data_IF_275764703800
#
_entry.id   IF_275764703800
#
_cell.length_a   1.000
_cell.length_b   1.000
_cell.length_c   1.000
_cell.angle_alpha   90.00
_cell.angle_beta   90.00
_cell.angle_gamma   90.00
#
_symmetry.space_group_name_H-M   'P 1'
#
loop_
_entity.id
_entity.type
_entity.pdbx_description
1 polymer ?
#
# COMPACT_ATOMS: atom_id res chain seq x y z
N UNK A 1 -7.53 -5.09 13.65
CA UNK A 1 -7.21 -4.10 12.69
C UNK A 1 -7.77 -3.34 12.35
N UNK A 2 -7.21 -1.82 12.75
CA UNK A 2 -8.07 -0.74 12.36
C UNK A 2 -8.36 -0.50 10.98
N UNK A 3 -10.02 -0.16 10.77
CA UNK A 3 -10.58 0.31 9.63
C UNK A 3 -11.03 1.71 9.95
N UNK A 4 -11.38 2.23 8.44
CA UNK A 4 -12.50 3.99 8.16
C UNK A 4 -13.91 3.11 8.92
N UNK A 5 -14.52 2.14 9.16
CA UNK A 5 -15.53 2.18 9.65
C UNK A 5 -15.41 1.66 11.20
N UNK A 6 -14.12 1.38 11.94
CA UNK A 6 -14.35 0.93 13.39
C UNK A 6 -13.48 -0.38 13.17
N UNK A 7 -13.15 -0.99 14.30
CA UNK A 7 -12.03 -2.28 14.11
C UNK A 7 -13.16 -3.55 13.63
N UNK A 8 -11.92 -4.44 13.23
CA UNK A 8 -12.53 -5.56 12.52
C UNK A 8 -11.02 -7.16 13.35
N UNK A 9 -12.37 -7.98 13.30
CA UNK A 9 -11.56 -9.39 13.96
C UNK A 9 -10.87 -9.78 12.80
N UNK A 10 -9.65 -10.41 12.85
CA UNK A 10 -8.95 -11.68 11.57
C UNK A 10 -9.95 -12.30 11.42
N UNK A 11 -11.19 -12.76 11.89
CA UNK A 11 -11.58 -13.81 11.41
C UNK A 11 -12.49 -13.54 10.29
N UNK A 12 -12.78 -12.27 10.16
CA UNK A 12 -13.58 -11.72 9.34
C UNK A 12 -12.88 -11.68 8.45
N UNK A 13 -11.67 -11.88 8.02
CA UNK A 13 -11.00 -11.50 6.83
C UNK A 13 -10.95 -12.87 5.53
N UNK A 14 -10.91 -12.66 4.67
CA UNK A 14 -11.14 -14.23 3.67
C UNK A 14 -9.81 -13.57 2.87
N UNK A 15 -10.14 -12.17 2.01
CA UNK A 15 -9.21 -12.22 1.09
C UNK A 15 -8.50 -10.40 1.17
N UNK A 16 -7.43 -10.26 0.78
CA UNK A 16 -6.76 -8.90 1.26
C UNK A 16 -5.86 -8.30 -0.06
N UNK A 17 -6.02 -7.23 -0.67
CA UNK A 17 -5.29 -6.07 -0.99
C UNK A 17 -4.60 -5.34 -0.31
N UNK A 18 -3.30 -5.20 -0.11
CA UNK A 18 -2.03 -4.14 0.99
C UNK A 18 -1.37 -3.06 0.53
N UNK A 19 -2.20 -3.02 -0.69
CA UNK A 19 -1.37 -1.80 -1.40
C UNK A 19 -2.12 -1.01 -2.71
N UNK A 20 -3.21 -0.45 -2.29
CA UNK A 20 -3.75 -0.29 -3.56
C UNK A 20 -4.32 1.56 -3.40
N UNK A 21 -5.16 1.73 -3.91
CA UNK A 21 -5.87 3.77 -3.60
C UNK A 21 -7.07 3.27 -4.41
N UNK A 22 -7.82 3.97 -3.38
CA UNK A 22 -9.13 4.09 -4.02
C UNK A 22 -9.13 5.40 -4.86
N UNK A 23 -8.29 6.83 -4.70
CA UNK A 23 -7.66 7.83 -5.71
C UNK A 23 -6.62 8.71 -5.04
N UNK A 24 -5.74 8.56 -5.81
CA UNK A 24 -4.53 10.04 -5.46
C UNK A 24 -4.85 10.96 -6.30
N UNK A 25 -4.56 12.04 -6.14
CA UNK A 25 -5.29 13.46 -6.40
C UNK A 25 -4.71 14.64 -5.70
N UNK A 26 -4.21 15.49 -6.69
CA UNK A 26 -4.08 16.68 -5.83
C UNK A 26 -5.49 17.59 -5.66
N UNK A 27 -5.32 18.21 -4.16
CA UNK A 27 -6.26 18.56 -4.14
C UNK A 27 -6.92 20.60 -4.19
N UNK A 28 -4.98 21.14 -4.36
CA UNK A 28 -5.38 21.75 -5.02
C UNK A 28 -6.12 22.45 -6.61
N UNK A 29 -5.79 20.85 -7.34
CA UNK A 29 -6.43 20.72 -8.67
C UNK A 29 -7.78 20.78 -8.82
N UNK A 30 -8.19 19.90 -7.70
CA UNK A 30 -9.73 19.70 -7.78
C UNK A 30 -10.19 20.84 -7.00
N UNK A 31 -9.51 21.91 -6.23
CA UNK A 31 -10.53 22.66 -5.60
C UNK A 31 -10.25 24.10 -7.00
N UNK A 32 -9.44 23.93 -7.82
CA UNK A 32 -9.59 24.68 -8.91
C UNK A 32 -10.62 24.44 -9.78
N UNK A 33 -10.40 23.19 -10.40
CA UNK A 33 -11.31 22.84 -11.72
C UNK A 33 -12.96 22.03 -11.38
N UNK A 34 -12.75 21.51 -9.74
CA UNK A 34 -13.60 20.58 -9.47
C UNK A 34 -14.10 19.53 -9.90
N UNK A 35 -15.57 19.25 -10.71
CA UNK A 35 -15.49 18.21 -11.36
C UNK A 35 -14.87 17.63 -12.64
N UNK A 36 -14.48 19.20 -13.28
CA UNK A 36 -13.97 19.21 -15.04
C UNK A 36 -12.48 18.12 -14.68
N UNK A 37 -11.54 18.46 -12.91
CA UNK A 37 -10.42 17.37 -13.07
C UNK A 37 -10.88 15.92 -12.24
N UNK A 38 -12.03 15.93 -11.35
CA UNK A 38 -12.03 14.77 -10.47
C UNK A 38 -13.85 15.03 -10.33
N UNK A 39 -14.43 13.68 -10.51
CA UNK A 39 -15.69 13.64 -10.55
C UNK A 39 -15.88 12.36 -9.39
N UNK A 40 -15.65 13.36 -8.38
CA UNK A 40 -15.42 12.25 -7.10
C UNK A 40 -16.95 11.65 -6.81
N UNK A 41 -18.01 11.65 -6.79
CA UNK A 41 -19.48 10.68 -6.85
C UNK A 41 -19.51 10.07 -8.18
N UNK A 42 -19.01 10.19 -9.23
CA UNK A 42 -19.22 8.75 -10.59
C UNK A 42 -18.10 8.00 -9.53
N UNK A 43 -16.69 8.35 -9.28
CA UNK A 43 -15.89 7.94 -8.77
C UNK A 43 -16.36 6.58 -7.89
N UNK A 44 -16.94 7.40 -6.42
CA UNK A 44 -17.29 6.30 -5.38
C UNK A 44 -18.90 5.47 -6.12
N UNK A 45 -19.66 5.67 -7.24
CA UNK A 45 -20.18 4.89 -7.77
C UNK A 45 -19.35 3.79 -8.40
N UNK A 46 -18.64 3.88 -9.08
CA UNK A 46 -17.55 3.01 -9.87
C UNK A 46 -17.07 1.98 -8.34
N UNK A 47 -16.23 3.12 -7.47
CA UNK A 47 -15.39 2.19 -6.50
C UNK A 47 -16.05 1.07 -5.42
N UNK A 48 -17.05 1.72 -5.74
CA UNK A 48 -18.25 0.81 -4.63
C UNK A 48 -19.02 -0.11 -6.07
N UNK A 49 -19.03 -0.41 -7.06
CA UNK A 49 -19.50 -1.46 -7.85
C UNK A 49 -18.25 -2.44 -7.89
N UNK A 50 -17.55 -1.89 -8.36
CA UNK A 50 -16.12 -2.76 -8.52
C UNK A 50 -15.82 -3.76 -7.13
N UNK A 51 -15.47 -3.47 -6.39
CA UNK A 51 -15.33 -3.84 -5.01
C UNK A 51 -16.28 -4.78 -4.63
N UNK A 52 -17.83 -4.51 -4.91
CA UNK A 52 -18.75 -5.60 -4.84
C UNK A 52 -18.67 -6.96 -5.44
N UNK A 53 -18.50 -6.19 -6.62
CA UNK A 53 -17.81 -7.97 -7.78
C UNK A 53 -16.63 -8.19 -7.32
N UNK A 54 -15.51 -7.60 -7.04
CA UNK A 54 -14.30 -8.52 -6.25
C UNK A 54 -14.46 -9.19 -4.81
N UNK A 55 -15.38 -8.49 -4.33
CA UNK A 55 -16.27 -9.60 -2.93
C UNK A 55 -16.71 -10.86 -3.33
N UNK A 56 -17.60 -10.77 -4.35
CA UNK A 56 -18.41 -11.56 -4.79
C UNK A 56 -17.40 -12.34 -5.64
N UNK A 57 -17.36 -12.48 -6.23
CA UNK A 57 -16.10 -13.21 -7.36
C UNK A 57 -15.06 -14.11 -7.17
N UNK A 58 -14.31 -13.49 -5.91
CA UNK A 58 -13.08 -13.69 -5.28
C UNK A 58 -13.20 -13.90 -3.39
N UNK A 59 -14.01 -12.90 -3.07
CA UNK A 59 -13.92 -13.18 -1.68
C UNK A 59 -13.23 -12.16 -0.76
N UNK A 60 -12.74 -10.97 -1.82
CA UNK A 60 -12.03 -9.75 -1.30
C UNK A 60 -12.67 -9.05 -0.56
N UNK A 61 -12.76 -8.87 0.79
CA UNK A 61 -13.61 -8.01 1.98
C UNK A 61 -12.27 -7.14 2.61
N UNK A 62 -11.45 -6.81 2.34
CA UNK A 62 -9.62 -6.31 2.91
C UNK A 62 -9.23 -5.68 1.85
N UNK A 63 -9.46 -4.26 1.91
CA UNK A 63 -8.44 -3.26 1.31
C UNK A 63 -7.63 -2.27 1.79
N UNK A 64 -6.77 -2.20 1.15
CA UNK A 64 -5.79 -1.45 2.17
C UNK A 64 -5.69 -0.57 1.45
N UNK A 65 -6.04 0.81 1.96
CA UNK A 65 -6.04 2.28 0.91
C UNK A 65 -4.26 2.72 1.52
N UNK A 66 -3.60 2.88 0.79
CA UNK A 66 -1.69 3.11 0.97
C UNK A 66 -2.02 5.20 0.49
N UNK A 67 -2.76 6.01 0.82
CA UNK A 67 -2.96 7.44 0.15
C UNK A 67 -3.06 8.09 1.35
N UNK A 68 -1.46 8.55 1.47
CA UNK A 68 -1.44 9.41 2.65
C UNK A 68 -2.17 10.58 2.58
N UNK A 69 -2.05 12.02 3.53
CA UNK A 69 -2.79 13.21 3.24
C UNK A 69 -2.45 13.64 1.97
N UNK A 70 -0.97 14.20 1.33
CA UNK A 70 -0.80 15.36 0.57
C UNK A 70 -0.73 14.11 -0.71
N UNK A 71 -1.10 13.21 -0.93
CA UNK A 71 -1.34 12.77 -2.12
C UNK A 71 -2.77 12.48 -2.13
N UNK A 72 -4.18 13.52 -1.61
CA UNK A 72 -6.00 13.25 -1.58
C UNK A 72 -6.49 12.12 -0.93
N UNK A 73 -6.02 11.89 0.47
CA UNK A 73 -7.05 10.42 0.72
C UNK A 73 -7.91 11.34 1.36
N UNK A 74 -9.07 10.73 0.62
CA UNK A 74 -10.42 11.37 1.43
C UNK A 74 -11.02 10.24 2.37
N UNK A 75 -11.39 10.59 3.28
CA UNK A 75 -11.70 9.73 4.59
C UNK A 75 -13.39 9.58 4.36
N UNK A 76 -14.01 10.39 3.96
CA UNK A 76 -15.52 10.54 3.88
C UNK A 76 -15.94 9.74 2.37
N UNK A 77 -14.97 9.49 1.52
CA UNK A 77 -14.80 9.04 0.44
C UNK A 77 -14.77 7.24 1.13
N UNK A 78 -13.63 7.01 1.54
CA UNK A 78 -13.20 6.01 1.93
C UNK A 78 -14.11 5.20 2.78
N UNK A 79 -14.91 6.21 3.53
CA UNK A 79 -15.90 5.30 4.41
C UNK A 79 -17.45 5.09 3.67
N UNK A 80 -17.71 5.60 2.94
CA UNK A 80 -19.07 5.44 2.28
C UNK A 80 -18.40 4.48 1.09
N UNK A 81 -17.78 4.00 0.27
CA UNK A 81 -17.37 3.04 -0.19
C UNK A 81 -17.01 2.06 0.55
N UNK A 82 -16.63 1.87 1.79
CA UNK A 82 -15.96 0.94 2.61
C UNK A 82 -17.67 0.10 2.99
N UNK A 83 -18.77 0.98 3.45
CA UNK A 83 -20.17 1.21 3.86
C UNK A 83 -20.69 0.36 2.96
N UNK A 84 -20.75 1.00 1.74
CA UNK A 84 -21.44 0.59 0.60
C UNK A 84 -21.22 -0.72 -0.33
N UNK A 85 -20.12 -0.77 -0.44
CA UNK A 85 -19.34 -2.29 -1.15
C UNK A 85 -19.46 -3.24 -0.14
N UNK A 86 -19.05 -3.12 1.55
CA UNK A 86 -18.76 -4.40 2.54
C UNK A 86 -17.63 -4.85 2.22
N UNK A 87 -16.62 -4.11 1.89
CA UNK A 87 -15.33 -4.77 1.34
C UNK A 87 -14.55 -3.29 2.61
N UNK A 88 -13.93 -3.85 3.59
CA UNK A 88 -13.49 -2.90 4.80
C UNK A 88 -12.09 -2.52 4.37
N UNK A 89 -12.11 -1.12 4.68
CA UNK A 89 -10.83 -0.49 3.74
C UNK A 89 -10.17 0.01 5.23
N UNK A 90 -8.82 -0.32 5.13
CA UNK A 90 -7.84 0.19 6.25
C UNK A 90 -7.06 1.69 5.60
N UNK A 91 -7.17 2.45 6.01
CA UNK A 91 -6.38 3.62 5.81
C UNK A 91 -5.02 4.17 6.29
N UNK A 92 -4.48 5.04 5.40
CA UNK A 92 -3.19 5.56 5.89
C UNK A 92 -2.96 6.29 6.82
N UNK A 93 -2.08 7.25 7.52
CA UNK A 93 -1.41 7.56 7.78
C UNK A 93 0.23 8.30 6.74
N UNK A 94 0.60 9.36 7.27
CA UNK A 94 1.87 9.26 6.85
C UNK A 94 2.24 10.34 5.85
N UNK A 95 3.15 10.28 5.22
CA UNK A 95 3.41 11.19 3.98
C UNK A 95 4.10 11.03 2.53
N UNK A 96 3.66 10.92 1.39
CA UNK A 96 4.61 10.68 0.35
C UNK A 96 5.72 11.63 0.05
N UNK A 97 6.60 11.86 -0.65
CA UNK A 97 7.97 12.62 -0.91
C UNK A 97 7.57 13.77 -1.76
N UNK A 98 6.70 13.74 -1.83
CA UNK A 98 5.95 15.60 -2.41
C UNK A 98 6.77 16.49 -2.24
N UNK A 99 6.93 17.46 -3.11
CA UNK A 99 7.41 18.78 -2.75
C UNK A 99 6.55 19.94 -2.11
N UNK A 100 5.99 19.68 -0.91
CA UNK A 100 5.63 20.60 0.20
C UNK A 100 6.24 21.19 1.43
N UNK A 101 6.27 22.69 1.01
CA UNK A 101 6.82 23.30 1.52
C UNK A 101 6.97 23.05 3.50
N UNK A 102 5.73 22.76 3.89
CA UNK A 102 5.74 21.96 5.34
C UNK A 102 6.71 21.45 5.48
N UNK A 103 6.52 19.96 4.58
CA UNK A 103 7.59 18.54 4.69
C UNK A 103 8.51 19.09 4.89
N UNK A 104 9.51 20.11 4.23
CA UNK A 104 10.68 20.43 4.37
C UNK A 104 10.84 21.22 5.18
N UNK A 105 10.40 22.33 6.13
CA UNK A 105 10.25 23.25 7.02
C UNK A 105 10.48 22.86 8.11
N UNK A 106 9.59 22.02 8.57
CA UNK A 106 9.44 21.06 9.65
C UNK A 106 10.21 19.59 10.27
N UNK A 107 10.40 19.96 11.72
CA UNK A 107 11.73 18.74 12.25
C UNK A 107 10.83 17.30 11.74
N UNK A 108 11.46 16.53 12.62
CA UNK A 108 10.81 14.99 12.22
C UNK A 108 9.88 14.93 13.55
N UNK A 109 10.16 15.58 14.54
CA UNK A 109 8.91 15.03 15.56
C UNK A 109 8.35 15.94 15.48
N UNK A 110 8.27 16.93 14.87
CA UNK A 110 6.44 17.71 14.49
C UNK A 110 6.16 17.38 13.12
N UNK A 111 6.63 16.03 12.21
CA UNK A 111 5.83 15.67 11.54
C UNK A 111 5.28 14.53 12.12
N UNK A 112 5.92 13.95 12.96
CA UNK A 112 5.94 12.36 13.84
C UNK A 112 4.62 13.41 14.34
N UNK A 113 4.17 14.37 14.72
CA UNK A 113 3.14 14.60 15.68
C UNK A 113 1.90 14.79 14.55
N UNK A 114 1.98 15.20 13.81
CA UNK A 114 1.27 15.13 12.73
C UNK A 114 0.21 13.97 12.38
N UNK A 115 1.08 13.16 12.10
CA UNK A 115 1.03 11.95 11.57
C UNK A 115 0.53 11.05 12.85
N UNK A 116 0.69 11.28 13.93
CA UNK A 116 0.32 10.44 15.60
C UNK A 116 -1.22 11.34 15.76
N UNK A 117 -1.57 12.33 15.55
CA UNK A 117 -2.65 13.49 15.68
C UNK A 117 -4.17 12.87 14.76
N UNK A 118 -3.33 13.09 13.08
CA UNK A 118 -4.33 12.50 11.82
C UNK A 118 -4.67 10.88 12.28
N UNK A 119 -3.64 9.90 12.71
CA UNK A 119 -4.25 8.77 12.83
C UNK A 119 -5.11 8.41 13.89
N UNK A 120 -4.74 9.38 14.84
CA UNK A 120 -6.08 9.35 15.66
C UNK A 120 -7.37 9.88 15.47
N UNK A 121 -7.74 10.65 14.68
CA UNK A 121 -8.61 11.08 14.13
C UNK A 121 -9.55 10.41 12.87
N UNK A 122 -8.47 9.54 12.23
CA UNK A 122 -9.32 8.72 11.46
C UNK A 122 -9.03 7.22 11.42
N UNK A 123 -8.18 6.99 12.71
CA UNK A 123 -8.63 5.42 12.89
C UNK A 123 -7.76 4.78 11.66
N UNK A 124 -6.27 5.50 11.48
CA UNK A 124 -5.83 4.81 10.30
C UNK A 124 -4.89 3.03 11.07
N UNK A 125 -4.72 2.36 9.60
CA UNK A 125 -4.21 1.19 10.06
C UNK A 125 -2.77 0.78 9.76
N UNK A 126 -2.28 2.05 9.16
CA UNK A 126 -1.19 2.13 8.23
C UNK A 126 -0.37 2.70 8.41
N UNK A 127 0.55 3.16 8.46
CA UNK A 127 1.32 4.47 8.35
C UNK A 127 2.22 4.80 6.66
N UNK A 128 2.05 5.24 5.82
CA UNK A 128 2.68 5.58 4.71
C UNK A 128 4.24 6.04 4.68
N UNK A 129 4.55 5.76 4.65
CA UNK A 129 6.41 6.68 3.96
C UNK A 129 6.26 6.08 2.35
N UNK A 130 7.57 7.20 1.56
CA UNK A 130 8.26 7.04 0.64
C UNK A 130 9.54 7.47 0.36
N UNK A 131 10.25 6.78 -0.55
CA UNK A 131 11.56 7.24 -1.02
C UNK A 131 11.39 6.89 -2.37
N UNK A 132 12.02 7.66 -3.17
CA UNK A 132 11.87 7.43 -4.56
C UNK A 132 13.61 7.76 -5.21
N UNK A 133 14.43 8.71 -4.74
CA UNK A 133 15.67 8.85 -5.40
C UNK A 133 16.16 7.87 -5.01
N UNK A 134 17.27 7.02 -5.89
CA UNK A 134 18.74 6.58 -5.51
C UNK A 134 19.42 6.53 -4.01
N UNK A 135 19.39 7.95 -3.56
CA UNK A 135 20.32 8.19 -2.28
C UNK A 135 19.38 9.01 -1.54
N UNK A 136 19.27 7.82 -0.32
CA UNK A 136 18.49 8.83 0.93
C UNK A 136 19.05 10.25 0.99
N UNK A 137 18.38 11.30 0.43
CA UNK A 137 18.62 12.81 0.75
C UNK A 137 17.93 13.00 2.57
N UNK A 138 18.68 14.30 2.92
CA UNK A 138 18.45 14.38 4.18
C UNK A 138 16.77 14.82 4.48
N UNK A 139 15.80 15.15 3.38
CA UNK A 139 14.31 14.80 3.19
C UNK A 139 13.81 13.75 3.24
N UNK A 140 13.88 12.75 2.45
CA UNK A 140 13.74 11.56 3.00
C UNK A 140 14.30 10.54 4.19
N UNK A 141 15.28 10.56 4.66
CA UNK A 141 16.21 10.42 5.75
C UNK A 141 14.93 11.26 7.46
N UNK A 142 14.20 12.41 6.97
CA UNK A 142 13.68 12.82 7.83
C UNK A 142 12.35 12.64 7.78
N UNK A 143 11.92 12.01 6.91
CA UNK A 143 10.51 11.28 6.87
C UNK A 143 10.63 10.40 7.42
N UNK A 144 11.69 9.61 6.87
CA UNK A 144 11.20 8.11 7.61
C UNK A 144 11.84 7.71 9.15
N UNK A 145 12.45 8.91 9.78
CA UNK A 145 12.35 9.26 10.88
C UNK A 145 11.32 9.48 11.37
N UNK A 146 10.71 10.06 11.43
CA UNK A 146 9.56 11.22 11.81
C UNK A 146 8.20 10.01 11.58
N UNK A 147 8.56 8.42 10.48
CA UNK A 147 7.72 7.55 10.28
C UNK A 147 7.87 6.58 11.40
N UNK A 148 9.31 6.79 11.74
CA UNK A 148 9.73 6.39 12.88
C UNK A 148 9.36 6.09 14.27
N UNK A 149 9.23 7.46 14.60
CA UNK A 149 8.81 8.05 16.05
C UNK A 149 7.41 7.81 16.01
N UNK A 150 6.48 8.04 14.74
CA UNK A 150 5.21 7.65 14.33
C UNK A 150 4.52 6.22 14.90
N UNK A 151 5.59 5.78 14.39
CA UNK A 151 5.15 4.27 14.53
C UNK A 151 5.33 3.79 16.16
N UNK A 152 6.21 4.02 16.88
CA UNK A 152 6.59 3.58 18.29
C UNK A 152 5.45 4.04 18.96
N UNK A 153 4.80 5.39 18.78
CA UNK A 153 3.50 5.60 19.40
C UNK A 153 2.35 4.83 19.02
N UNK A 154 2.03 4.84 17.97
CA UNK A 154 0.89 4.09 17.24
C UNK A 154 0.96 2.35 17.33
N UNK A 155 2.08 2.19 17.13
CA UNK A 155 2.20 0.68 16.87
C UNK A 155 1.63 -0.32 15.57
N UNK A 156 1.62 0.86 14.82
CA UNK A 156 1.05 0.88 13.18
C UNK A 156 2.00 -0.22 12.48
N UNK A 157 1.92 -0.90 11.24
CA UNK A 157 2.39 -1.17 10.35
C UNK A 157 2.95 0.03 9.36
N UNK A 158 4.45 -0.28 8.89
CA UNK A 158 4.66 0.57 7.81
C UNK A 158 4.87 0.44 6.58
N UNK A 159 4.32 0.85 5.55
CA UNK A 159 4.32 0.48 4.03
C UNK A 159 5.17 1.79 3.70
N UNK A 160 6.46 1.29 3.33
CA UNK A 160 7.43 2.25 2.51
C UNK A 160 6.73 1.90 0.95
N UNK A 161 6.63 3.03 0.10
CA UNK A 161 6.98 3.63 -1.69
C UNK A 161 8.55 3.36 -1.53
N UNK A 162 9.29 2.46 -2.48
CA UNK A 162 11.01 2.20 -3.16
C UNK A 162 10.31 2.53 -5.10
N UNK A 163 11.94 2.78 -5.16
CA UNK A 163 12.15 2.35 -6.23
C UNK A 163 13.14 1.11 -6.43
N UNK A 164 12.28 -0.19 -6.52
CA UNK A 164 13.24 -1.21 -6.68
C UNK A 164 14.37 -1.08 -7.68
N UNK A 165 14.41 -0.87 -8.60
CA UNK A 165 15.44 -0.50 -9.63
C UNK A 165 16.80 0.38 -8.94
N UNK A 166 16.58 1.56 -8.02
CA UNK A 166 17.54 1.94 -7.51
C UNK A 166 17.99 1.04 -6.35
N UNK A 167 17.46 -0.04 -5.74
CA UNK A 167 17.44 -0.62 -4.51
C UNK A 167 17.41 0.23 -3.43
N UNK A 168 16.73 1.67 -3.22
CA UNK A 168 16.72 2.44 -2.36
C UNK A 168 15.67 1.74 -1.03
N UNK A 169 15.14 0.64 -1.44
CA UNK A 169 14.60 0.10 -0.13
C UNK A 169 15.50 -0.43 0.95
N UNK A 170 16.44 -0.75 0.82
CA UNK A 170 17.24 -1.31 1.46
C UNK A 170 17.82 -0.25 2.40
N UNK A 171 17.69 1.08 2.03
CA UNK A 171 18.51 2.31 2.69
C UNK A 171 17.21 3.11 3.54
N UNK A 172 16.04 2.97 3.42
CA UNK A 172 15.08 3.03 3.82
C UNK A 172 14.86 2.53 5.13
N UNK A 173 15.17 1.29 4.73
CA UNK A 173 14.65 0.04 6.24
C UNK A 173 15.97 0.19 7.14
N UNK A 174 17.12 0.30 6.62
CA UNK A 174 17.87 0.24 7.55
C UNK A 174 17.47 1.62 8.39
N UNK A 175 17.20 2.81 7.81
CA UNK A 175 17.15 4.10 8.61
C UNK A 175 15.99 3.36 9.44
N UNK A 176 14.94 3.07 9.16
CA UNK A 176 13.51 2.16 9.89
C UNK A 176 13.67 1.61 11.62
N UNK A 177 14.61 0.34 10.61
CA UNK A 177 16.22 -0.46 12.25
C UNK A 177 16.43 0.55 12.65
N UNK A 178 17.61 1.55 12.95
CA UNK A 178 18.17 2.54 13.16
C UNK A 178 17.64 3.01 14.17
N UNK A 179 15.76 3.50 14.21
CA UNK A 179 15.33 4.33 14.52
C UNK A 179 14.69 3.63 15.32
N UNK A 180 14.75 1.80 15.25
CA UNK A 180 14.14 1.08 16.36
C UNK A 180 12.73 0.60 15.88
N UNK A 181 12.31 0.54 14.87
CA UNK A 181 10.95 -0.20 14.04
C UNK A 181 11.14 -1.69 14.17
N UNK A 182 10.48 -2.23 14.69
CA UNK A 182 10.63 -3.82 14.50
C UNK A 182 10.55 -3.96 12.67
N UNK A 183 11.27 -4.85 12.54
CA UNK A 183 11.28 -5.57 10.62
C UNK A 183 9.92 -5.66 10.36
N UNK A 184 8.96 -6.95 11.47
CA UNK A 184 7.96 -7.08 11.20
C UNK A 184 6.48 -6.39 11.06
N UNK A 185 6.77 -5.24 11.53
CA UNK A 185 6.21 -4.07 11.27
C UNK A 185 6.30 -3.42 9.90
N UNK A 186 6.83 -3.65 8.99
CA UNK A 186 7.66 -2.89 8.11
C UNK A 186 7.22 -3.39 6.78
N UNK A 187 6.69 -3.37 5.66
CA UNK A 187 6.67 -3.64 4.33
C UNK A 187 7.72 -2.50 3.00
N UNK A 188 8.26 -3.08 2.45
CA UNK A 188 9.07 -2.78 1.47
C UNK A 188 8.11 -2.71 -0.33
N UNK A 189 7.81 -1.94 -0.07
CA UNK A 189 6.65 -1.83 -1.90
C UNK A 189 7.42 -1.89 -2.91
N UNK A 190 6.50 -2.34 -4.02
CA UNK A 190 7.59 -2.09 -5.07
C UNK A 190 8.29 -3.03 -5.84
N UNK A 191 8.64 -4.33 -4.81
CA UNK A 191 9.63 -5.29 -5.18
C UNK A 191 9.76 -5.83 -6.52
N UNK A 192 8.14 -6.02 -6.91
CA UNK A 192 7.61 -7.09 -8.36
C UNK A 192 8.38 -6.11 -9.41
N UNK A 193 8.65 -4.76 -9.58
CA UNK A 193 9.62 -3.97 -10.43
C UNK A 193 10.58 -4.41 -10.66
N UNK A 194 11.46 -4.95 -9.95
CA UNK A 194 12.99 -5.62 -9.99
C UNK A 194 12.60 -7.36 -10.45
N UNK A 195 14.06 -7.55 -11.17
CA UNK A 195 14.26 -9.09 -11.16
C UNK A 195 15.41 -9.59 -10.96
N UNK A 196 16.02 -8.16 -9.78
CA UNK A 196 16.63 -8.98 -9.10
C UNK A 196 16.49 -9.40 -7.64
N UNK A 197 16.59 -10.77 -7.81
CA UNK A 197 15.64 -11.72 -6.48
C UNK A 197 16.85 -11.74 -5.85
N UNK A 198 18.35 -10.86 -5.72
CA UNK A 198 19.12 -11.56 -4.53
C UNK A 198 19.30 -9.86 -3.66
N UNK A 199 18.90 -9.01 -4.27
CA UNK A 199 17.97 -7.87 -3.74
C UNK A 199 16.42 -7.80 -2.76
N UNK A 200 15.63 -8.61 -3.44
CA UNK A 200 14.75 -8.96 -2.85
C UNK A 200 14.70 -10.00 -1.55
N UNK A 201 16.19 -11.14 -1.89
CA UNK A 201 15.96 -12.18 -0.80
C UNK A 201 16.65 -11.54 0.50
N UNK A 202 17.66 -10.24 0.07
CA UNK A 202 18.66 -9.57 1.29
C UNK A 202 17.23 -8.81 1.96
N UNK A 203 16.67 -8.11 1.37
CA UNK A 203 15.31 -6.90 2.36
C UNK A 203 14.51 -8.02 3.15
N UNK A 204 14.21 -9.67 2.18
CA UNK A 204 13.39 -10.44 3.17
C UNK A 204 13.78 -11.02 3.83
N UNK A 205 14.80 -11.34 4.25
CA UNK A 205 16.30 -12.25 5.01
C UNK A 205 16.03 -10.95 6.60
N UNK A 206 15.51 -9.39 5.98
CA UNK A 206 15.78 -9.02 7.75
C UNK A 206 14.57 -8.98 8.54
N UNK A 207 13.73 -9.84 7.70
CA UNK A 207 12.54 -10.39 8.54
C UNK A 207 11.12 -8.95 8.10
N UNK A 208 10.97 -8.36 7.53
CA UNK A 208 10.28 -7.44 7.15
C UNK A 208 9.18 -8.15 5.69
N UNK A 209 8.53 -7.42 5.30
CA UNK A 209 7.37 -8.07 5.03
C UNK A 209 7.85 -7.60 2.88
N UNK A 210 7.72 -8.37 1.94
CA UNK A 210 8.12 -7.60 0.77
C UNK A 210 6.58 -7.87 -0.38
N UNK A 211 6.77 -6.00 -0.29
CA UNK A 211 5.40 -5.42 -1.14
C UNK A 211 6.02 -6.23 -2.45
N UNK A 212 5.43 -7.11 -2.97
CA UNK A 212 4.90 -7.51 -4.62
C UNK A 212 3.64 -7.03 -5.32
N UNK A 213 4.07 -5.72 -4.91
CA UNK A 213 2.77 -5.26 -6.01
C UNK A 213 2.82 -4.53 -7.24
N UNK A 214 2.13 -3.94 -7.86
CA UNK A 214 2.33 -3.45 -9.36
C UNK A 214 2.43 -4.83 -10.53
N UNK A 215 1.85 -5.95 -10.55
CA UNK A 215 1.80 -6.99 -11.03
C UNK A 215 0.65 -6.92 -11.42
N UNK A 216 0.51 -6.33 -12.96
CA UNK A 216 -0.23 -5.91 -14.03
C UNK A 216 -0.06 -5.28 -15.37
N UNK A 217 1.22 -5.35 -15.56
CA UNK A 217 1.76 -4.30 -17.00
C UNK A 217 1.17 -5.52 -18.01
N UNK A 218 1.01 -6.65 -18.01
CA UNK A 218 0.66 -7.34 -19.09
C UNK A 218 -0.04 -8.41 -18.69
N UNK A 219 -0.67 -9.11 -19.77
CA UNK A 219 -1.33 -10.62 -19.89
C UNK A 219 -0.39 -11.63 -20.42
N UNK A 220 0.75 -11.63 -20.62
CA UNK A 220 1.04 -12.69 -21.86
C UNK A 220 1.72 -13.49 -21.03
N UNK A 221 1.57 -14.73 -21.46
CA UNK A 221 2.45 -16.10 -20.33
C UNK A 221 3.87 -16.01 -19.84
N UNK A 222 4.53 -15.01 -20.53
CA UNK A 222 5.90 -14.85 -19.93
C UNK A 222 5.76 -14.42 -18.80
N UNK A 223 4.93 -12.90 -18.99
CA UNK A 223 5.13 -11.80 -17.89
C UNK A 223 4.69 -12.93 -16.56
N UNK A 224 3.85 -13.16 -16.94
CA UNK A 224 2.96 -14.11 -15.40
C UNK A 224 3.85 -15.01 -15.10
N UNK A 225 4.07 -15.82 -16.00
CA UNK A 225 5.15 -16.96 -15.45
C UNK A 225 6.68 -16.38 -14.42
N UNK A 226 6.87 -15.30 -15.18
CA UNK A 226 7.73 -14.82 -14.29
C UNK A 226 7.59 -14.12 -12.99
N UNK A 227 6.42 -13.55 -13.24
CA UNK A 227 5.97 -12.79 -11.77
C UNK A 227 5.55 -14.13 -10.72
N UNK A 228 4.84 -15.23 -11.20
CA UNK A 228 4.60 -16.93 -10.18
C UNK A 228 5.90 -17.20 -9.93
N UNK A 229 7.27 -17.43 -11.27
CA UNK A 229 8.33 -17.53 -10.45
C UNK A 229 8.99 -16.91 -9.04
N UNK A 230 9.08 -15.72 -9.75
CA UNK A 230 9.58 -15.13 -8.13
C UNK A 230 8.98 -15.40 -7.00
N UNK A 231 7.61 -15.61 -7.08
CA UNK A 231 6.71 -15.65 -6.14
C UNK A 231 7.40 -17.40 -4.99
N UNK A 232 7.52 -18.44 -6.12
CA UNK A 232 7.78 -19.73 -6.07
C UNK A 232 9.38 -19.66 -5.77
N UNK A 233 10.14 -19.01 -6.20
CA UNK A 233 11.52 -18.84 -5.74
C UNK A 233 11.87 -18.43 -4.15
N UNK A 234 10.61 -17.56 -3.58
CA UNK A 234 10.83 -17.27 -2.40
C UNK A 234 10.22 -18.06 -1.17
N UNK A 235 9.09 -18.42 -1.99
CA UNK A 235 8.56 -20.24 -0.75
C UNK A 235 9.90 -21.34 -1.16
N UNK A 236 10.69 -21.35 -2.11
CA UNK A 236 12.04 -22.05 -1.91
C UNK A 236 12.81 -21.72 -0.93
N UNK A 237 12.80 -20.63 -0.85
CA UNK A 237 13.65 -20.14 1.04
C UNK A 237 12.89 -20.46 1.81
N UNK A 238 11.76 -20.46 2.16
CA UNK A 238 10.48 -20.57 3.44
C UNK A 238 10.38 -19.11 3.62
N UNK A 239 10.27 -18.09 2.54
CA UNK A 239 9.50 -17.02 2.58
C UNK A 239 8.14 -16.54 2.46
N UNK A 240 7.90 -17.45 2.32
CA UNK A 240 6.37 -17.21 1.73
C UNK A 240 5.18 -16.64 2.72
N UNK A 241 5.58 -16.81 4.17
CA UNK A 241 5.46 -15.69 5.05
C UNK A 241 5.95 -14.05 5.13
N UNK A 242 6.03 -13.96 4.26
CA UNK A 242 6.98 -12.50 3.99
C UNK A 242 6.31 -12.03 2.71
N UNK A 243 5.58 -12.12 1.91
CA UNK A 243 5.16 -11.92 0.63
C UNK A 243 3.48 -10.94 0.88
N UNK A 244 3.66 -10.02 0.30
CA UNK A 244 1.88 -9.77 0.36
C UNK A 244 2.07 -8.91 -0.99
N UNK A 245 1.11 -9.28 -1.65
CA UNK A 245 0.24 -9.21 -3.03
C UNK A 245 -0.28 -7.89 -2.97
N UNK A 246 -0.27 -7.22 -3.93
CA UNK A 246 -1.29 -6.07 -4.61
C UNK A 246 -1.14 -5.72 -5.86
N UNK A 247 -1.99 -4.49 -6.17
CA UNK A 247 -1.48 -3.94 -7.55
C UNK A 247 -1.04 -2.51 -7.58
N UNK A 248 -1.08 -1.78 -6.86
CA UNK A 248 -1.22 -0.27 -6.22
C UNK A 248 -1.77 0.76 -7.50
N UNK A 249 -3.10 -0.13 -7.58
CA UNK A 249 -3.71 0.54 -8.70
C UNK A 249 -4.47 1.71 -7.74
N UNK A 250 -5.14 2.51 -8.68
CA UNK A 250 -6.34 3.35 -8.50
C UNK A 250 -7.69 3.79 -9.35
N UNK A 251 -8.47 4.09 -9.05
CA UNK A 251 -9.34 4.50 -10.15
C UNK A 251 -9.86 5.74 -10.53
N UNK A 252 -8.51 6.62 -9.68
CA UNK A 252 -8.27 8.01 -10.94
C UNK A 252 -6.71 8.37 -9.89
N UNK A 253 -5.81 8.44 -11.01
CA UNK A 253 -4.68 8.83 -10.81
C UNK A 253 -4.56 10.24 -11.12
N UNK A 254 -4.25 11.49 -10.51
CA UNK A 254 -4.58 12.67 -10.69
C UNK A 254 -2.73 13.13 -10.89
N UNK A 255 -1.72 12.19 -10.92
CA UNK A 255 -0.80 13.04 -11.25
C UNK A 255 0.09 12.24 -12.14
N UNK A 256 -1.06 11.74 -13.31
CA UNK A 256 -0.88 11.53 -14.57
C UNK A 256 -0.62 12.61 -15.49
N UNK A 257 -0.27 12.55 -16.55
CA UNK A 257 -0.48 13.47 -17.40
C UNK A 257 -1.21 13.79 -18.18
N UNK A 258 -2.47 12.97 -18.14
CA UNK A 258 -3.61 13.11 -18.64
C UNK A 258 -4.63 12.32 -17.58
N UNK A 259 -4.65 12.82 -16.23
CA UNK A 259 -5.41 12.02 -16.10
C UNK A 259 -7.33 11.77 -15.64
N UNK A 260 -7.67 10.59 -15.91
CA UNK A 260 -9.35 10.48 -16.04
C UNK A 260 -9.67 8.98 -15.21
N UNK A 261 -10.64 9.01 -14.80
CA UNK A 261 -11.40 8.25 -14.00
C UNK A 261 -10.90 6.57 -15.05
N UNK A 262 -10.63 5.79 -14.41
CA UNK A 262 -10.39 4.77 -15.60
C UNK A 262 -11.84 3.62 -15.66
N UNK A 263 -12.11 3.84 -16.82
CA UNK A 263 -12.39 2.85 -17.65
C UNK A 263 -12.86 1.39 -17.06
N UNK A 264 -11.97 0.68 -16.65
CA UNK A 264 -10.96 -0.83 -16.05
C UNK A 264 -10.13 -0.84 -15.51
N UNK A 265 -10.32 -0.95 -13.96
CA UNK A 265 -9.51 -1.34 -12.96
C UNK A 265 -8.35 -2.48 -13.26
N UNK A 266 -7.51 -2.91 -12.35
CA UNK A 266 -6.72 -4.08 -12.63
C UNK A 266 -6.78 -4.91 -11.02
N UNK A 267 -7.79 -4.02 -10.32
CA UNK A 267 -7.92 -5.03 -9.28
C UNK A 267 -8.14 -6.57 -9.13
N UNK A 268 -8.24 -7.16 -10.17
CA UNK A 268 -8.92 -8.92 -9.95
C UNK A 268 -7.56 -9.39 -10.88
N UNK A 269 -6.36 -8.79 -11.25
CA UNK A 269 -5.29 -9.12 -11.97
C UNK A 269 -4.43 -10.47 -11.35
N UNK A 270 -4.50 -10.47 -9.96
CA UNK A 270 -3.56 -11.44 -8.94
C UNK A 270 -4.39 -12.99 -9.09
N UNK A 271 -5.77 -12.30 -8.92
CA UNK A 271 -7.18 -13.01 -8.94
C UNK A 271 -7.19 -14.41 -9.93
N UNK A 272 -7.42 -13.61 -11.23
CA UNK A 272 -7.47 -14.00 -12.35
C UNK A 272 -6.38 -14.84 -12.70
N UNK A 273 -4.69 -14.35 -12.49
CA UNK A 273 -3.68 -14.32 -13.22
C UNK A 273 -2.73 -15.28 -12.60
N UNK A 274 -2.41 -14.65 -11.48
CA UNK A 274 -1.17 -15.52 -10.36
C UNK A 274 -2.05 -16.39 -9.77
N UNK A 275 -3.37 -16.38 -9.20
CA UNK A 275 -3.94 -17.55 -8.36
C UNK A 275 -3.85 -18.78 -8.67
N UNK A 276 -4.29 -18.77 -10.25
CA UNK A 276 -4.43 -20.08 -10.62
C UNK A 276 -2.99 -20.87 -11.07
N UNK A 277 -1.64 -20.79 -10.67
CA UNK A 277 -0.90 -21.06 -10.80
C UNK A 277 0.54 -21.22 -9.55
N UNK A 278 -0.38 -20.87 -8.69
CA UNK A 278 -0.04 -21.10 -6.93
C UNK A 278 -0.67 -22.38 -6.58
N UNK A 279 -0.15 -22.91 -5.47
CA UNK A 279 -0.77 -23.66 -4.53
C UNK A 279 -1.47 -23.23 -3.85
N UNK A 280 -2.70 -23.76 -3.16
CA UNK A 280 -3.71 -23.33 -2.26
C UNK A 280 -2.87 -22.86 -1.06
N UNK A 281 -1.86 -23.68 -0.54
CA UNK A 281 -1.26 -23.46 0.70
C UNK A 281 -0.79 -21.99 0.25
N UNK A 282 0.09 -21.40 -0.21
CA UNK A 282 0.91 -20.20 -0.76
C UNK A 282 -0.01 -19.50 -1.61
N UNK A 283 -1.38 -19.64 -2.05
CA UNK A 283 -2.04 -18.41 -2.08
C UNK A 283 -2.82 -18.22 -0.69
N UNK A 284 -3.58 -19.13 0.11
CA UNK A 284 -4.23 -18.69 1.18
C UNK A 284 -3.27 -17.80 2.39
N UNK A 285 -1.66 -18.47 2.03
CA UNK A 285 -0.76 -17.44 3.43
C UNK A 285 -0.63 -15.99 2.62
N UNK A 286 -0.22 -16.29 1.17
CA UNK A 286 -0.22 -14.42 1.20
C UNK A 286 -1.72 -13.52 0.57
N UNK A 287 -2.57 -14.28 0.50
CA UNK A 287 -3.51 -13.55 0.51
C UNK A 287 -4.44 -12.87 1.58
N UNK A 288 -4.24 -13.93 2.51
CA UNK A 288 -5.25 -13.99 3.86
C UNK A 288 -3.80 -13.67 4.94
N UNK A 289 -3.51 -14.87 5.30
CA UNK A 289 -2.52 -14.97 6.64
C UNK A 289 -1.58 -14.03 6.63
N UNK A 290 -0.70 -13.30 6.20
CA UNK A 290 0.20 -12.55 5.83
C UNK A 290 -0.09 -11.04 6.03
N UNK A 291 -1.55 -10.83 5.58
CA UNK A 291 -1.78 -9.62 5.31
C UNK A 291 -2.68 -9.35 7.10
N UNK A 292 -3.04 -10.37 7.86
CA UNK A 292 -3.78 -10.19 8.89
C UNK A 292 -2.96 -9.90 10.37
N UNK A 293 -1.56 -11.21 9.77
CA UNK A 293 -0.47 -10.89 10.66
C UNK A 293 0.32 -9.56 10.69
N UNK A 294 0.35 -8.81 9.33
CA UNK A 294 1.23 -7.39 9.26
C UNK A 294 0.35 -6.54 9.77
N UNK A 295 -1.13 -6.69 9.87
CA UNK A 295 -1.97 -5.44 10.03
C UNK A 295 -2.74 -5.71 11.73
N UNK A 296 -2.19 -6.92 12.62
CA UNK A 296 -2.66 -7.13 13.83
C UNK A 296 -1.37 -7.05 14.56
N UNK A 297 0.15 -6.68 14.09
CA UNK A 297 1.01 -6.71 15.17
C UNK A 297 1.17 -5.03 15.90
#
# INVERSE_FOLDING_TARGET
>A
MKTVLGNISANEINAALCHEHICCYSEYLHMMSGRDYLDLPRLEEKAIAELKELKLKYGLNLFVDCTPVNIGRNIELLKSVSEKSGVHIVCSTGFYYTDEPVLYSSSAETLAEHMIKDSKNINAGIIKAAVEDETLNSFNAKLLTATAIAQKELNLPVAVHTNANNRNGLKALEVLLENGVSPQKITIGHLSDTENMEHILEIAKSGCYIGLDRMYDNKSEEYINKKVNAILRLCDKGLENKILLSHDESFFNGFEASPKLKDNTRFSYVFEYIRPRLPESVWGRIIRENPIEMLEV
#
